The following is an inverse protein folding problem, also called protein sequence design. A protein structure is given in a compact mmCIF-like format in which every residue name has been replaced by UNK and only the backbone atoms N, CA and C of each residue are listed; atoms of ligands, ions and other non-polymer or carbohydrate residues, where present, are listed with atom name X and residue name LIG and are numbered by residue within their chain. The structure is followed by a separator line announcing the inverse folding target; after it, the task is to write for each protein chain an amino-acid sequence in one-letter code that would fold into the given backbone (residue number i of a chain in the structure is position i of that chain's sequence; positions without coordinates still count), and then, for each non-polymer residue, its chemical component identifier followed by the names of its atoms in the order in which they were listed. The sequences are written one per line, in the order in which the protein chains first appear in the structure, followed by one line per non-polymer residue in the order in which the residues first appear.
data_IF_723645916227
#
_entry.id   IF_723645916227
#
_cell.length_a   1.000
_cell.length_b   1.000
_cell.length_c   1.000
_cell.angle_alpha   90.00
_cell.angle_beta   90.00
_cell.angle_gamma   90.00
#
_symmetry.space_group_name_H-M   'P 1'
#
loop_
_entity.id
_entity.type
_entity.pdbx_description
1 polymer ?
#
# COMPACT_ATOMS: atom_id res chain seq x y z
N UNK A 1 8.63 -57.65 50.11
CA UNK A 1 6.74 -56.85 50.24
C UNK A 1 7.20 -55.56 49.40
N UNK A 2 6.49 -55.52 48.54
CA UNK A 2 5.71 -54.02 48.09
C UNK A 2 6.74 -53.07 47.24
N UNK A 3 6.89 -52.91 45.92
CA UNK A 3 5.73 -52.30 45.36
C UNK A 3 5.83 -50.79 45.55
N UNK A 4 6.75 -50.10 44.99
CA UNK A 4 6.62 -48.59 44.41
C UNK A 4 7.33 -48.03 42.63
N UNK A 5 6.03 -48.40 42.29
CA UNK A 5 5.69 -47.78 40.66
C UNK A 5 6.82 -46.92 39.67
N UNK A 6 7.34 -47.13 38.98
CA UNK A 6 7.66 -46.47 37.58
C UNK A 6 6.91 -45.84 36.98
N UNK A 7 6.88 -44.40 37.67
CA UNK A 7 6.35 -43.57 36.59
C UNK A 7 7.10 -43.23 35.44
N UNK A 8 6.75 -43.58 34.60
CA UNK A 8 7.03 -43.45 33.08
C UNK A 8 6.29 -42.44 32.87
N UNK A 9 7.41 -40.54 33.00
CA UNK A 9 6.62 -39.28 33.07
C UNK A 9 6.36 -39.51 30.93
N UNK A 10 5.62 -40.14 30.29
CA UNK A 10 5.14 -39.45 29.02
C UNK A 10 4.98 -38.00 28.84
N UNK A 11 5.56 -37.16 29.19
CA UNK A 11 6.17 -36.01 28.38
C UNK A 11 5.68 -35.95 26.81
N UNK A 12 4.06 -36.29 26.35
CA UNK A 12 3.56 -35.54 25.32
C UNK A 12 4.22 -33.89 24.80
N UNK A 13 5.30 -33.45 24.62
CA UNK A 13 5.22 -32.50 23.72
C UNK A 13 4.07 -32.25 22.69
N UNK A 14 2.88 -32.28 23.09
CA UNK A 14 1.99 -31.23 22.71
C UNK A 14 2.54 -29.82 21.99
N UNK A 15 2.71 -30.24 20.58
CA UNK A 15 3.08 -29.40 19.42
C UNK A 15 1.99 -28.35 19.58
N UNK A 16 2.68 -27.33 20.40
CA UNK A 16 1.32 -26.20 19.98
C UNK A 16 1.95 -25.60 18.83
N UNK A 17 1.95 -25.86 17.96
CA UNK A 17 1.97 -25.31 16.83
C UNK A 17 1.05 -24.23 16.17
N UNK A 18 0.75 -22.81 17.38
CA UNK A 18 -0.10 -21.76 17.35
C UNK A 18 0.02 -21.27 16.02
N UNK A 19 -0.75 -21.84 15.22
CA UNK A 19 -0.98 -21.09 13.73
C UNK A 19 -2.65 -20.71 13.07
N UNK A 20 -2.48 -19.31 13.77
CA UNK A 20 -3.42 -18.82 12.64
C UNK A 20 -2.78 -16.86 13.51
N UNK A 21 -1.96 -16.43 12.79
CA UNK A 21 -1.60 -15.12 13.08
C UNK A 21 -2.40 -14.75 11.44
N UNK A 22 -3.31 -13.59 11.37
CA UNK A 22 -3.98 -13.09 10.38
C UNK A 22 -3.72 -14.11 9.06
N UNK A 23 -4.55 -14.70 8.71
CA UNK A 23 -4.45 -15.20 7.34
C UNK A 23 -5.49 -14.26 5.89
N UNK A 24 -5.12 -14.07 5.05
CA UNK A 24 -5.48 -13.19 3.96
C UNK A 24 -5.53 -14.00 2.50
N UNK A 25 -6.74 -14.39 2.00
CA UNK A 25 -6.77 -14.63 1.32
C UNK A 25 -7.56 -14.17 -0.30
N UNK A 26 -7.65 -14.57 -1.21
CA UNK A 26 -8.53 -14.08 -2.65
C UNK A 26 -8.08 -14.40 -3.74
N UNK A 27 -8.47 -13.55 -4.97
CA UNK A 27 -7.37 -13.72 -5.88
C UNK A 27 -7.52 -12.38 -6.88
N UNK A 28 -6.39 -12.32 -7.70
CA UNK A 28 -5.85 -11.20 -8.67
C UNK A 28 -6.41 -11.24 -9.72
N UNK A 29 -6.90 -10.56 -10.48
CA UNK A 29 -7.58 -10.76 -11.70
C UNK A 29 -7.77 -9.45 -12.52
N UNK A 30 -7.20 -9.60 -13.39
CA UNK A 30 -7.24 -8.54 -15.03
C UNK A 30 -8.44 -8.35 -15.06
N UNK A 31 -8.73 -6.97 -15.90
CA UNK A 31 -10.06 -6.41 -16.58
C UNK A 31 -11.51 -7.48 -16.92
N UNK A 32 -10.82 -8.28 -17.32
CA UNK A 32 -11.80 -9.25 -18.16
C UNK A 32 -12.32 -10.66 -17.18
N UNK A 33 -12.23 -10.11 -15.43
CA UNK A 33 -11.92 -11.23 -14.36
C UNK A 33 -11.16 -12.85 -14.69
N UNK A 34 -10.11 -12.65 -15.43
CA UNK A 34 -9.68 -13.84 -15.53
C UNK A 34 -8.04 -13.29 -15.05
N UNK A 35 -7.48 -14.45 -14.38
CA UNK A 35 -6.61 -14.71 -13.61
C UNK A 35 -5.18 -13.97 -15.01
N UNK A 36 -4.14 -13.48 -13.74
CA UNK A 36 -3.33 -12.59 -15.08
C UNK A 36 -1.96 -13.69 -15.19
N UNK A 37 -1.16 -13.25 -16.19
CA UNK A 37 -0.35 -14.17 -16.66
C UNK A 37 1.09 -14.09 -15.70
N UNK A 38 0.88 -12.79 -14.84
CA UNK A 38 2.14 -13.08 -13.17
C UNK A 38 0.83 -11.88 -12.64
N UNK A 39 0.98 -12.35 -11.48
CA UNK A 39 0.76 -10.90 -10.44
C UNK A 39 1.17 -11.31 -9.24
N UNK A 40 1.84 -10.35 -8.38
CA UNK A 40 1.92 -10.39 -6.65
C UNK A 40 1.82 -9.87 -5.95
N UNK A 41 1.44 -9.98 -4.75
CA UNK A 41 1.48 -9.51 -3.31
C UNK A 41 2.22 -8.96 -2.33
N UNK A 42 2.64 -7.46 -3.00
CA UNK A 42 3.64 -7.19 -1.66
C UNK A 42 2.79 -6.74 -0.26
N UNK A 43 3.35 -6.80 0.39
CA UNK A 43 3.60 -6.28 1.90
C UNK A 43 4.55 -5.81 2.96
N UNK A 44 4.22 -4.30 3.05
CA UNK A 44 5.06 -2.99 3.61
C UNK A 44 4.94 -2.48 4.26
N UNK A 45 5.39 -2.24 5.05
CA UNK A 45 5.01 -0.75 6.19
C UNK A 45 4.77 0.30 5.37
N UNK A 46 3.60 0.79 5.75
CA UNK A 46 2.89 1.83 5.14
C UNK A 46 4.09 3.06 5.70
N UNK A 47 5.00 3.07 6.74
CA UNK A 47 5.96 4.77 6.86
C UNK A 47 6.91 4.54 6.58
N UNK A 48 7.69 3.03 6.50
CA UNK A 48 9.20 3.45 5.94
C UNK A 48 8.78 2.68 4.24
N UNK A 49 7.50 2.18 4.19
CA UNK A 49 7.83 1.54 2.81
C UNK A 49 8.38 0.01 2.11
N UNK A 50 8.97 0.06 3.45
CA UNK A 50 9.88 -1.36 3.50
C UNK A 50 9.02 -2.48 2.95
N UNK A 51 9.55 -3.46 1.92
CA UNK A 51 8.53 -4.24 1.45
C UNK A 51 9.45 -5.77 2.75
N UNK A 52 8.46 -6.00 3.64
CA UNK A 52 8.28 -7.51 4.60
C UNK A 52 8.67 -8.63 3.72
N UNK A 53 7.82 -8.57 2.82
CA UNK A 53 7.67 -10.37 2.00
C UNK A 53 6.87 -9.90 0.78
N UNK A 54 6.95 -11.01 -0.20
CA UNK A 54 5.85 -10.78 -1.46
C UNK A 54 5.29 -12.20 -2.00
N UNK A 55 4.84 -12.70 -2.33
CA UNK A 55 3.56 -13.40 -2.56
C UNK A 55 3.39 -13.65 -4.27
N UNK A 56 3.73 -14.50 -5.02
CA UNK A 56 3.47 -14.61 -6.20
C UNK A 56 1.48 -15.36 -6.01
N UNK A 57 1.11 -15.15 -6.99
CA UNK A 57 -0.25 -15.62 -7.44
C UNK A 57 -0.06 -16.72 -7.72
N UNK A 58 -1.02 -17.68 -7.87
CA UNK A 58 -1.17 -19.06 -8.32
C UNK A 58 -1.70 -18.32 -9.77
N UNK A 59 -1.26 -19.62 -10.41
CA UNK A 59 -2.32 -19.85 -12.15
C UNK A 59 -3.48 -19.26 -12.33
N UNK A 60 -4.31 -19.76 -11.45
CA UNK A 60 -5.62 -19.65 -11.10
C UNK A 60 -5.97 -18.36 -10.57
N UNK A 61 -5.11 -17.62 -10.57
CA UNK A 61 -5.17 -15.78 -9.63
C UNK A 61 -4.81 -16.42 -8.02
N UNK A 62 -5.19 -17.37 -8.13
CA UNK A 62 -5.61 -17.49 -6.30
C UNK A 62 -4.16 -16.80 -5.42
N UNK A 63 -4.28 -16.20 -3.87
CA UNK A 63 -3.11 -15.96 -2.90
C UNK A 63 -3.66 -16.31 -1.81
N UNK A 64 -2.48 -16.56 -0.90
CA UNK A 64 -2.47 -16.50 0.45
C UNK A 64 -1.70 -15.93 1.11
N UNK A 65 -2.05 -15.13 2.27
CA UNK A 65 -0.84 -14.54 3.09
C UNK A 65 -1.12 -14.62 4.23
N UNK A 66 0.05 -15.03 5.01
CA UNK A 66 -0.04 -15.38 6.59
C UNK A 66 1.01 -14.20 7.25
N UNK A 67 0.20 -13.12 8.32
CA UNK A 67 0.55 -12.22 8.37
C UNK A 67 0.96 -12.53 10.11
N UNK A 68 1.86 -12.48 10.52
CA UNK A 68 2.33 -12.96 11.41
C UNK A 68 2.79 -11.62 13.13
N UNK A 69 2.29 -10.56 12.58
CA UNK A 69 2.13 -9.29 13.89
C UNK A 69 1.02 -8.80 13.35
N UNK A 70 0.33 -8.33 14.66
CA UNK A 70 -0.64 -7.49 14.88
C UNK A 70 0.14 -6.29 14.15
N UNK A 71 -0.63 -4.95 13.20
CA UNK A 71 0.10 -4.26 12.47
C UNK A 71 -0.54 -3.41 11.64
N UNK A 72 -0.56 -2.38 11.36
CA UNK A 72 -0.91 -1.68 10.09
C UNK A 72 0.38 -1.87 8.85
N UNK A 73 -0.79 -2.35 7.79
CA UNK A 73 -0.20 -2.97 6.78
C UNK A 73 -0.58 -2.30 5.49
N UNK A 74 0.48 -2.03 4.15
CA UNK A 74 0.17 -1.92 2.64
C UNK A 74 0.12 -3.31 2.18
N UNK A 75 -0.62 -3.42 1.62
CA UNK A 75 -0.91 -4.53 0.40
C UNK A 75 -0.72 -4.29 -0.91
N UNK A 76 0.22 -4.14 -1.45
CA UNK A 76 0.65 -3.89 -2.65
C UNK A 76 0.29 -5.09 -3.80
N UNK A 77 -0.92 -4.92 -4.81
CA UNK A 77 -1.57 -5.93 -5.43
C UNK A 77 -1.08 -5.37 -6.99
N UNK A 78 0.34 -6.23 -7.75
CA UNK A 78 0.35 -5.89 -8.85
C UNK A 78 -0.35 -7.04 -10.14
N UNK A 79 0.34 -6.84 -11.17
CA UNK A 79 0.11 -7.86 -11.84
C UNK A 79 0.74 -7.35 -13.25
N UNK A 80 0.94 -8.18 -14.58
CA UNK A 80 1.69 -8.03 -15.78
C UNK A 80 0.16 -7.08 -16.61
N UNK A 81 0.95 -6.15 -17.12
CA UNK A 81 0.10 -5.31 -17.97
C UNK A 81 -1.02 -4.27 -17.33
N UNK A 82 -0.93 -3.89 -16.01
CA UNK A 82 -1.87 -4.00 -15.03
C UNK A 82 -1.57 -2.80 -13.94
N UNK A 83 -1.99 -1.80 -13.64
CA UNK A 83 -1.77 -0.62 -12.48
C UNK A 83 -1.57 -1.37 -11.23
N UNK A 84 -0.48 -0.78 -10.37
CA UNK A 84 -0.71 -1.55 -9.27
C UNK A 84 -1.91 -1.06 -8.48
N UNK A 85 -2.08 -1.78 -7.37
CA UNK A 85 -3.03 -1.45 -6.45
C UNK A 85 -3.02 -1.38 -4.60
N UNK A 86 -2.29 -0.05 -4.28
CA UNK A 86 -1.96 -0.29 -2.29
C UNK A 86 -3.22 -0.60 -1.25
N UNK A 87 -3.47 -1.56 -0.58
CA UNK A 87 -4.92 -1.27 0.25
C UNK A 87 -4.33 -1.37 1.55
N UNK A 88 -5.00 -0.55 2.43
CA UNK A 88 -4.24 -0.31 3.51
C UNK A 88 -4.57 -1.46 4.52
N UNK A 89 -4.40 -1.68 5.23
CA UNK A 89 -5.02 -2.93 6.47
C UNK A 89 -4.51 -2.99 7.76
N UNK A 90 -5.43 -2.76 8.66
CA UNK A 90 -5.32 -3.52 10.21
C UNK A 90 -5.70 -4.80 10.67
N UNK A 91 -4.18 -5.00 11.36
CA UNK A 91 -4.34 -6.05 11.83
C UNK A 91 -4.47 -5.83 13.72
N UNK A 92 -5.72 -6.20 13.89
CA UNK A 92 -5.32 -5.47 15.83
C UNK A 92 -5.48 -7.29 16.14
N UNK A 93 -6.13 -8.40 15.86
CA UNK A 93 -6.30 -9.26 16.22
C UNK A 93 -6.37 -10.60 15.21
N UNK A 94 -5.93 -11.67 15.26
CA UNK A 94 -6.17 -12.27 14.83
C UNK A 94 -7.74 -12.86 13.93
N UNK A 95 -7.30 -13.30 12.58
CA UNK A 95 -8.48 -13.37 11.40
C UNK A 95 -8.31 -13.63 10.38
N UNK A 96 -9.27 -14.32 9.48
CA UNK A 96 -9.38 -14.44 8.44
C UNK A 96 -10.49 -13.50 7.25
N UNK A 97 -9.16 -12.89 6.24
CA UNK A 97 -9.86 -12.16 5.54
C UNK A 97 -9.74 -12.67 4.12
N UNK A 98 -11.07 -12.47 3.34
CA UNK A 98 -11.12 -12.70 2.03
C UNK A 98 -11.30 -11.84 1.23
N UNK A 99 -10.23 -11.36 0.24
CA UNK A 99 -10.53 -10.04 -0.86
C UNK A 99 -9.73 -10.30 -1.68
N UNK A 100 -10.86 -9.92 -2.33
CA UNK A 100 -10.47 -10.48 -4.24
C UNK A 100 -10.69 -8.99 -4.77
N UNK A 101 -9.72 -9.13 -6.07
CA UNK A 101 -9.13 -8.07 -6.41
C UNK A 101 -9.09 -8.21 -7.84
N UNK A 102 -9.79 -6.54 -8.60
CA UNK A 102 -9.97 -6.75 -10.10
C UNK A 102 -8.86 -5.69 -10.34
N UNK A 103 -7.50 -5.68 -11.18
CA UNK A 103 -6.69 -4.66 -11.12
C UNK A 103 -6.95 -3.84 -12.67
N UNK A 104 -6.75 -2.50 -12.06
CA UNK A 104 -6.99 -1.71 -13.33
C UNK A 104 -5.74 -1.96 -14.61
N UNK A 105 -6.48 -1.71 -15.73
CA UNK A 105 -5.35 -2.40 -16.86
C UNK A 105 -4.42 -0.82 -17.05
N UNK A 106 -3.14 -1.33 -17.71
CA UNK A 106 -2.48 0.17 -17.75
C UNK A 106 -3.39 0.52 -19.24
N UNK A 107 -3.02 2.37 -19.07
CA UNK A 107 -3.42 3.05 -19.97
C UNK A 107 -2.48 3.43 -21.11
N UNK A 108 -2.76 3.30 -21.94
CA UNK A 108 -1.84 3.56 -22.96
C UNK A 108 -2.05 4.88 -24.01
N UNK A 109 -0.35 5.52 -24.32
CA UNK A 109 -0.93 7.47 -25.60
C UNK A 109 -1.97 6.13 -26.99
N UNK A 110 -2.47 7.25 -27.54
CA UNK A 110 -3.47 7.00 -28.20
C UNK A 110 -2.17 6.42 -29.80
N UNK A 111 -1.14 6.77 -29.73
CA UNK A 111 -0.06 7.29 -30.76
C UNK A 111 1.17 6.87 -30.22
N UNK A 112 2.09 6.33 -30.43
CA UNK A 112 3.53 6.37 -30.01
C UNK A 112 4.88 7.21 -31.37
N UNK A 113 5.13 8.41 -30.79
CA UNK A 113 6.19 8.97 -31.21
C UNK A 113 7.81 8.29 -31.23
N UNK A 114 7.83 7.50 -29.96
CA UNK A 114 9.53 7.29 -30.04
C UNK A 114 8.99 6.13 -28.92
N UNK A 115 8.99 4.96 -29.39
CA UNK A 115 9.00 3.32 -28.26
C UNK A 115 10.58 3.33 -28.15
N UNK A 116 10.82 3.14 -27.10
CA UNK A 116 12.40 3.09 -26.33
C UNK A 116 12.07 1.47 -25.35
N UNK A 117 13.62 1.27 -25.71
CA UNK A 117 13.73 -0.32 -25.40
C UNK A 117 14.96 -0.42 -23.85
N UNK A 118 14.92 -0.80 -22.72
CA UNK A 118 15.66 -0.95 -21.61
C UNK A 118 15.90 -2.45 -21.35
N UNK A 119 17.00 -3.28 -21.15
CA UNK A 119 16.90 -4.49 -20.57
C UNK A 119 18.28 -5.44 -20.29
N UNK A 120 18.58 -6.13 -19.84
CA UNK A 120 19.74 -7.10 -19.44
C UNK A 120 20.84 -6.57 -21.01
N UNK A 121 21.07 -5.89 -21.85
CA UNK A 121 22.10 -5.36 -22.59
C UNK A 121 22.15 -4.05 -21.95
N UNK A 122 21.71 -3.46 -21.04
CA UNK A 122 22.05 -1.61 -20.66
C UNK A 122 21.81 -1.71 -19.62
N UNK A 123 21.26 -2.90 -18.19
CA UNK A 123 21.58 -3.28 -17.04
C UNK A 123 20.65 -2.51 -16.64
N UNK A 124 19.26 -2.03 -17.46
CA UNK A 124 18.35 -1.43 -17.20
C UNK A 124 18.14 0.27 -16.84
N UNK A 125 19.55 0.58 -17.47
CA UNK A 125 19.96 1.85 -17.66
C UNK A 125 18.72 2.91 -18.19
N UNK A 126 17.98 3.74 -17.24
CA UNK A 126 16.99 4.79 -18.06
C UNK A 126 17.19 5.21 -18.77
N UNK A 127 18.61 6.00 -18.27
CA UNK A 127 19.15 7.22 -18.90
C UNK A 127 19.58 6.84 -20.38
N UNK A 128 20.25 5.47 -21.01
CA UNK A 128 20.73 5.36 -21.98
C UNK A 128 19.39 4.09 -22.76
N UNK A 129 18.31 4.59 -22.88
CA UNK A 129 17.77 3.31 -24.03
C UNK A 129 17.65 3.58 -24.99
N UNK A 130 17.34 2.26 -25.56
CA UNK A 130 18.02 1.86 -27.54
C UNK A 130 16.12 2.62 -28.11
N UNK A 131 16.22 3.16 -29.29
CA UNK A 131 14.94 3.57 -29.45
C UNK A 131 14.63 2.17 -30.88
N UNK A 132 13.65 1.79 -30.98
CA UNK A 132 12.92 0.85 -31.19
C UNK A 132 12.78 1.30 -32.62
N UNK A 133 13.04 0.70 -34.26
CA UNK A 133 12.68 0.97 -35.28
C UNK A 133 11.08 0.71 -35.77
N UNK A 134 10.35 1.87 -36.19
CA UNK A 134 9.61 1.53 -36.40
C UNK A 134 9.23 0.95 -37.75
N UNK A 135 8.27 -0.08 -38.29
CA UNK A 135 8.48 -1.33 -39.76
C UNK A 135 7.30 -1.06 -40.46
N UNK A 136 7.19 -1.00 -41.53
CA UNK A 136 6.38 -0.65 -42.68
C UNK A 136 4.58 -0.96 -42.06
N UNK A 137 4.89 -2.60 -41.17
CA UNK A 137 3.81 -2.99 -40.82
C UNK A 137 2.67 -2.14 -39.38
N UNK A 138 3.57 -1.17 -38.42
CA UNK A 138 3.21 -0.34 -37.65
C UNK A 138 3.41 -0.79 -36.45
N UNK A 139 4.80 -2.30 -36.38
CA UNK A 139 5.26 -2.83 -35.59
C UNK A 139 6.85 -1.97 -35.00
N UNK A 140 7.29 -2.16 -34.32
CA UNK A 140 8.53 -1.28 -33.61
C UNK A 140 9.53 -2.36 -33.39
N UNK A 141 10.84 -2.72 -33.74
CA UNK A 141 11.78 -3.99 -33.21
C UNK A 141 13.26 -3.15 -33.00
N UNK A 142 13.87 -3.77 -31.98
CA UNK A 142 14.98 -4.05 -31.44
C UNK A 142 15.55 -5.65 -31.39
N UNK A 143 17.44 -5.57 -32.16
CA UNK A 143 17.88 -7.06 -32.02
C UNK A 143 18.78 -6.65 -31.34
N UNK A 144 19.48 -7.54 -30.08
CA UNK A 144 20.52 -7.78 -29.38
C UNK A 144 21.03 -9.02 -29.60
N UNK A 145 22.30 -8.70 -29.67
CA UNK A 145 23.27 -10.30 -29.21
C UNK A 145 23.72 -10.49 -27.80
N UNK A 146 22.99 -11.82 -27.38
CA UNK A 146 23.56 -11.96 -26.05
C UNK A 146 24.07 -13.67 -25.87
N UNK A 147 24.77 -13.76 -24.88
CA UNK A 147 25.28 -15.21 -24.41
C UNK A 147 23.98 -15.76 -23.68
N UNK A 148 23.00 -14.91 -22.73
CA UNK A 148 21.96 -15.52 -22.14
C UNK A 148 20.77 -16.20 -23.02
N UNK A 149 20.31 -17.09 -21.84
CA UNK A 149 19.23 -18.07 -22.46
C UNK A 149 18.12 -17.00 -22.40
N UNK A 150 17.83 -16.60 -21.40
CA UNK A 150 16.67 -15.50 -21.00
C UNK A 150 17.45 -13.94 -21.10
N UNK A 151 16.19 -13.42 -21.84
CA UNK A 151 16.52 -12.09 -22.07
C UNK A 151 15.66 -11.13 -21.67
N UNK A 152 15.98 -10.36 -20.63
CA UNK A 152 14.74 -9.41 -19.60
C UNK A 152 14.54 -8.26 -20.33
N UNK A 153 13.50 -8.09 -20.35
CA UNK A 153 13.31 -6.30 -21.05
C UNK A 153 11.78 -5.22 -20.86
N UNK A 154 11.83 -3.69 -20.63
CA UNK A 154 10.81 -3.13 -20.55
C UNK A 154 10.65 -1.91 -21.68
N UNK A 155 9.44 -1.51 -22.03
CA UNK A 155 9.20 -0.41 -22.89
C UNK A 155 9.05 0.54 -22.13
N UNK A 156 9.92 1.91 -23.24
CA UNK A 156 9.26 3.49 -22.28
C UNK A 156 8.30 3.85 -23.73
N UNK A 157 7.89 4.83 -23.39
CA UNK A 157 7.06 5.76 -24.56
C UNK A 157 5.95 5.68 -24.73
N UNK A 158 5.11 4.47 -23.95
CA UNK A 158 3.78 3.86 -24.60
C UNK A 158 2.52 4.47 -23.45
N UNK A 159 2.98 4.07 -22.10
CA UNK A 159 2.46 3.93 -21.24
C UNK A 159 1.87 5.69 -20.88
N UNK A 160 0.86 6.02 -20.31
CA UNK A 160 -0.02 7.32 -20.66
C UNK A 160 0.85 8.29 -19.62
N UNK A 161 1.17 7.84 -18.11
CA UNK A 161 1.79 8.71 -17.57
C UNK A 161 2.98 8.57 -17.67
N UNK A 162 3.63 7.95 -18.92
CA UNK A 162 5.27 7.79 -18.88
C UNK A 162 6.04 6.58 -18.23
N UNK A 163 4.81 5.83 -17.50
CA UNK A 163 5.73 4.59 -16.87
C UNK A 163 6.49 3.59 -17.88
N UNK A 164 6.97 2.89 -17.22
CA UNK A 164 7.73 1.83 -17.77
C UNK A 164 7.21 0.36 -17.42
N UNK A 165 7.26 -0.20 -18.85
CA UNK A 165 6.54 -1.06 -19.11
C UNK A 165 6.54 -2.56 -19.17
N UNK A 166 5.90 -3.34 -19.18
CA UNK A 166 6.33 -4.74 -20.24
C UNK A 166 6.27 -4.54 -21.31
N UNK A 167 6.92 -5.86 -22.24
CA UNK A 167 6.04 -5.44 -23.51
C UNK A 167 4.94 -6.68 -24.18
N UNK A 168 4.78 -6.33 -25.41
CA UNK A 168 3.60 -7.35 -25.87
C UNK A 168 3.96 -8.71 -26.53
N UNK A 169 5.94 -9.05 -26.08
CA UNK A 169 6.25 -9.76 -26.49
C UNK A 169 6.90 -10.71 -25.66
N UNK A 170 6.77 -12.01 -25.03
CA UNK A 170 7.28 -12.22 -23.65
C UNK A 170 7.10 -13.41 -23.38
N UNK A 171 7.90 -14.89 -23.30
CA UNK A 171 7.42 -15.84 -22.57
C UNK A 171 7.23 -16.09 -21.34
N UNK A 172 7.69 -15.55 -20.74
CA UNK A 172 7.05 -15.02 -18.86
C UNK A 172 7.59 -13.71 -18.32
N UNK A 173 7.31 -13.13 -17.34
CA UNK A 173 7.57 -11.84 -16.52
C UNK A 173 8.45 -12.28 -15.42
N UNK A 174 9.35 -11.12 -14.97
CA UNK A 174 9.80 -11.18 -13.74
C UNK A 174 9.28 -9.92 -13.00
N UNK A 175 8.93 -9.66 -11.99
CA UNK A 175 8.81 -8.49 -11.04
C UNK A 175 9.68 -7.71 -10.79
N UNK A 176 9.42 -6.11 -10.97
CA UNK A 176 10.92 -5.26 -11.63
C UNK A 176 11.03 -4.17 -9.96
N UNK A 177 10.42 -4.94 -9.10
CA UNK A 177 10.48 -3.98 -7.46
C UNK A 177 9.95 -3.13 -7.95
N UNK A 178 9.30 -1.99 -8.24
CA UNK A 178 8.61 -0.85 -8.39
C UNK A 178 6.90 -1.24 -8.93
N UNK A 179 6.45 -2.25 -8.85
CA UNK A 179 5.05 -2.59 -9.00
C UNK A 179 5.18 -3.12 -10.95
N UNK A 180 5.77 -2.78 -11.52
CA UNK A 180 5.85 -3.46 -12.74
C UNK A 180 6.40 -4.57 -13.59
N UNK A 181 6.73 -4.98 -14.25
CA UNK A 181 6.76 -6.30 -15.23
C UNK A 181 8.16 -6.61 -16.14
N UNK A 182 9.22 -6.97 -15.75
CA UNK A 182 10.11 -7.32 -16.99
C UNK A 182 9.57 -8.47 -17.74
N UNK A 183 9.53 -7.96 -19.20
CA UNK A 183 9.09 -8.96 -20.48
C UNK A 183 10.60 -9.95 -20.36
N UNK A 184 9.91 -10.95 -20.61
CA UNK A 184 11.50 -12.32 -20.40
C UNK A 184 11.36 -12.99 -21.70
N UNK A 185 12.38 -13.34 -22.78
CA UNK A 185 12.09 -13.82 -24.15
C UNK A 185 13.47 -14.63 -24.09
N UNK A 186 12.94 -16.02 -24.35
CA UNK A 186 14.30 -16.93 -24.73
C UNK A 186 15.14 -16.66 -26.15
N UNK A 187 16.51 -16.38 -26.09
CA UNK A 187 17.37 -16.39 -27.16
C UNK A 187 17.66 -17.46 -27.86
N UNK A 188 17.58 -17.14 -29.52
CA UNK A 188 17.81 -18.27 -30.00
C UNK A 188 18.82 -17.76 -31.16
N UNK A 189 20.30 -18.59 -30.67
CA UNK A 189 21.42 -18.67 -31.93
C UNK A 189 22.17 -17.20 -31.44
N UNK A 190 21.94 -17.22 -30.35
CA UNK A 190 23.04 -15.99 -29.35
C UNK A 190 22.19 -14.41 -29.74
N UNK A 191 21.18 -14.43 -30.41
CA UNK A 191 20.37 -13.15 -30.50
C UNK A 191 19.19 -13.57 -30.19
N UNK A 192 18.26 -11.96 -29.74
CA UNK A 192 17.20 -11.96 -29.28
C UNK A 192 16.42 -10.73 -30.60
N UNK A 193 15.41 -11.05 -30.87
CA UNK A 193 14.78 -9.84 -31.50
C UNK A 193 13.41 -9.52 -31.04
N UNK A 194 13.16 -8.45 -30.89
CA UNK A 194 11.97 -7.77 -29.56
C UNK A 194 10.77 -7.38 -30.31
N UNK A 195 9.88 -7.37 -30.58
CA UNK A 195 8.92 -7.08 -31.38
C UNK A 195 8.16 -6.31 -30.44
N UNK A 196 7.80 -5.25 -30.76
CA UNK A 196 6.59 -4.40 -29.94
C UNK A 196 5.20 -4.20 -31.25
N UNK A 197 4.13 -4.55 -30.89
CA UNK A 197 2.88 -4.68 -31.81
C UNK A 197 1.76 -4.09 -31.44
N UNK A 198 1.61 -2.50 -31.23
CA UNK A 198 0.83 -1.84 -30.69
C UNK A 198 -0.82 -2.38 -31.06
N UNK A 199 -1.03 -3.11 -32.15
CA UNK A 199 -2.11 -3.47 -32.08
C UNK A 199 -2.66 -4.91 -31.20
N UNK A 200 -1.80 -5.46 -30.54
CA UNK A 200 -1.94 -6.51 -29.33
C UNK A 200 -2.26 -5.66 -27.54
N UNK A 201 -1.72 -3.80 -28.02
CA UNK A 201 -2.48 -3.57 -26.84
C UNK A 201 -3.95 -3.64 -26.48
N UNK A 202 -4.31 -4.25 -25.22
CA UNK A 202 -5.64 -3.77 -24.40
C UNK A 202 -6.06 -2.77 -24.51
N UNK A 203 -6.74 -1.80 -25.11
CA UNK A 203 -7.31 -0.04 -24.70
C UNK A 203 -8.58 -0.54 -24.08
N UNK A 204 -8.52 -0.61 -22.78
CA UNK A 204 -9.95 -0.67 -22.18
C UNK A 204 -9.85 0.64 -20.61
N UNK A 205 -10.55 1.41 -20.06
CA UNK A 205 -10.69 2.39 -19.24
C UNK A 205 -11.39 0.89 -18.82
N UNK A 206 -11.23 0.08 -17.58
CA UNK A 206 -11.60 -0.17 -16.46
C UNK A 206 -11.30 0.80 -14.62
N UNK A 207 -12.65 0.42 -14.16
CA UNK A 207 -11.79 0.82 -12.69
C UNK A 207 -11.81 -0.62 -11.87
N UNK A 208 -10.42 -0.14 -11.28
CA UNK A 208 -10.25 -1.39 -10.45
C UNK A 208 -11.15 -1.78 -9.31
N UNK A 209 -11.37 -2.98 -8.51
CA UNK A 209 -12.52 -3.26 -7.91
C UNK A 209 -11.97 -3.76 -6.87
N UNK A 210 -12.38 -4.49 -5.46
CA UNK A 210 -11.95 -4.78 -4.28
C UNK A 210 -13.30 -5.19 -3.62
N UNK A 211 -13.12 -6.22 -3.55
CA UNK A 211 -14.49 -6.79 -3.07
C UNK A 211 -13.66 -7.74 -1.63
N UNK A 212 -14.13 -7.57 -0.40
CA UNK A 212 -14.53 -7.78 0.98
C UNK A 212 -15.10 -9.24 0.99
N UNK A 213 -15.10 -10.25 1.36
CA UNK A 213 -16.21 -10.97 1.58
C UNK A 213 -17.39 -10.08 2.44
N UNK A 214 -18.24 -10.82 2.52
CA UNK A 214 -19.43 -10.41 3.46
C UNK A 214 -19.09 -10.15 5.27
N UNK A 215 -18.38 -11.12 5.64
CA UNK A 215 -17.93 -11.51 6.86
C UNK A 215 -16.98 -10.33 7.06
N UNK A 216 -16.05 -9.94 6.52
CA UNK A 216 -15.22 -9.04 6.64
C UNK A 216 -15.10 -7.37 6.63
N UNK A 217 -16.58 -7.20 6.87
CA UNK A 217 -17.38 -6.20 6.88
C UNK A 217 -16.56 -4.82 7.67
N UNK A 218 -15.73 -4.80 8.76
CA UNK A 218 -14.51 -4.31 10.13
C UNK A 218 -13.82 -3.86 8.93
N UNK A 219 -13.22 -5.18 8.25
CA UNK A 219 -11.95 -4.89 7.51
C UNK A 219 -12.19 -3.87 6.36
N UNK A 220 -13.64 -3.96 5.70
CA UNK A 220 -14.20 -3.09 4.07
C UNK A 220 -14.45 -1.54 5.15
N UNK A 221 -14.85 -1.64 6.04
CA UNK A 221 -14.96 -0.22 6.54
C UNK A 221 -13.75 0.61 7.03
N UNK A 222 -12.80 -0.56 7.58
CA UNK A 222 -11.65 0.37 8.16
C UNK A 222 -10.84 0.59 6.66
N UNK A 223 -10.76 -0.26 5.69
CA UNK A 223 -10.38 0.66 4.20
C UNK A 223 -10.41 1.78 4.35
N UNK A 224 -12.08 1.79 3.84
CA UNK A 224 -12.95 3.27 3.53
C UNK A 224 -12.59 4.80 4.59
N UNK A 225 -12.48 4.20 5.88
CA UNK A 225 -11.60 5.38 6.61
C UNK A 225 -10.60 5.64 5.98
N UNK A 226 -9.93 4.73 6.08
CA UNK A 226 -8.01 5.22 5.84
C UNK A 226 -7.90 6.01 4.22
N UNK A 227 -9.24 5.23 3.17
CA UNK A 227 -8.60 5.69 2.07
C UNK A 227 -9.31 7.05 2.15
N UNK A 228 -10.65 7.49 2.76
CA UNK A 228 -10.90 8.53 2.93
C UNK A 228 -10.09 9.98 3.51
N UNK A 229 -9.38 9.49 4.64
CA UNK A 229 -7.99 10.06 4.93
C UNK A 229 -6.88 10.18 3.75
N UNK A 230 -6.14 9.76 3.33
CA UNK A 230 -5.48 9.56 2.31
C UNK A 230 -6.07 10.63 0.99
N UNK A 231 -7.58 10.30 0.24
CA UNK A 231 -7.58 11.41 -0.49
C UNK A 231 -8.34 12.73 -0.12
N UNK A 232 -8.20 13.05 1.46
CA UNK A 232 -7.82 13.91 1.89
C UNK A 232 -6.64 14.93 1.93
N UNK A 233 -5.76 14.35 2.08
CA UNK A 233 -4.44 14.27 2.13
C UNK A 233 -3.60 14.72 0.87
N UNK A 234 -4.52 13.55 -0.20
CA UNK A 234 -3.93 14.36 -1.44
C UNK A 234 -4.33 15.16 -2.22
N UNK A 235 -5.92 16.06 -1.66
CA UNK A 235 -6.70 17.40 -1.76
C UNK A 235 -6.02 18.04 -1.41
N UNK A 236 -5.50 18.28 -0.66
CA UNK A 236 -4.44 19.41 0.30
C UNK A 236 -3.22 19.55 -0.32
N UNK A 237 -2.35 18.66 -0.67
CA UNK A 237 -1.62 18.54 -1.90
C UNK A 237 -1.43 18.90 -3.06
N UNK A 238 -2.65 18.58 -3.66
CA UNK A 238 -3.00 19.14 -5.02
C UNK A 238 -3.57 20.83 -4.69
N UNK A 239 -4.33 21.51 -3.49
CA UNK A 239 -4.15 22.49 -3.15
C UNK A 239 -3.11 23.30 -2.88
N UNK A 240 -2.40 23.25 -2.33
CA UNK A 240 -0.95 23.74 -2.11
C UNK A 240 -0.10 23.79 -3.12
N UNK A 241 0.16 22.89 -3.78
CA UNK A 241 0.77 22.90 -5.28
C UNK A 241 0.15 24.07 -5.79
N UNK A 242 -1.25 24.14 -6.11
CA UNK A 242 -1.69 25.06 -6.87
C UNK A 242 -1.60 26.70 -5.90
N UNK A 243 -1.70 26.52 -4.40
CA UNK A 243 -1.49 27.98 -4.10
C UNK A 243 -0.10 28.15 -3.66
N UNK A 244 1.08 27.95 -4.47
CA UNK A 244 2.75 28.46 -4.08
C UNK A 244 2.71 27.95 -2.91
N UNK A 245 2.71 26.87 -3.13
CA UNK A 245 3.34 26.10 -1.08
C UNK A 245 2.26 26.53 0.11
N UNK A 246 1.21 27.01 -0.12
CA UNK A 246 -0.27 27.64 1.24
C UNK A 246 -0.90 26.86 0.97
N UNK A 247 -1.89 26.59 1.63
CA UNK A 247 -3.20 25.79 1.87
C UNK A 247 -4.11 27.14 1.58
N UNK A 248 -4.78 27.35 0.58
CA UNK A 248 -6.13 28.03 0.43
C UNK A 248 -7.04 28.60 1.60
N UNK A 249 -7.00 30.00 2.06
CA UNK A 249 -7.83 30.53 3.35
C UNK A 249 -8.92 29.97 3.31
N UNK A 250 -9.68 29.92 2.25
CA UNK A 250 -10.90 29.34 2.19
C UNK A 250 -11.29 28.00 1.94
N UNK A 251 -10.09 26.77 2.19
CA UNK A 251 -10.07 25.71 1.79
C UNK A 251 -11.37 25.17 2.94
N UNK A 252 -12.43 24.62 2.72
CA UNK A 252 -13.17 24.13 3.41
C UNK A 252 -13.42 22.69 3.63
N UNK A 253 -13.55 22.75 5.09
CA UNK A 253 -13.57 21.67 5.66
C UNK A 253 -14.54 20.81 6.60
N UNK A 254 -15.75 21.88 6.15
CA UNK A 254 -16.80 21.74 7.03
C UNK A 254 -17.35 20.48 6.75
N UNK A 255 -17.52 19.97 5.00
CA UNK A 255 -18.28 18.65 4.73
C UNK A 255 -17.28 17.34 5.45
N UNK A 256 -16.20 17.56 5.27
CA UNK A 256 -14.94 16.55 5.73
C UNK A 256 -15.60 16.17 7.66
N UNK A 257 -15.70 17.57 7.77
CA UNK A 257 -16.09 17.68 9.79
C UNK A 257 -17.17 17.01 9.84
N UNK A 258 -18.21 17.43 9.28
CA UNK A 258 -19.67 17.30 9.40
C UNK A 258 -19.65 15.32 9.37
N UNK A 259 -19.13 14.71 7.88
CA UNK A 259 -18.84 13.47 8.02
C UNK A 259 -18.48 12.79 9.04
N UNK A 260 -17.23 12.87 9.78
CA UNK A 260 -16.35 12.29 9.80
C UNK A 260 -17.30 12.22 11.77
N UNK A 261 -17.57 13.59 11.93
CA UNK A 261 -18.26 13.97 13.46
C UNK A 261 -19.87 12.53 13.29
N UNK A 262 -20.55 12.40 11.73
CA UNK A 262 -21.64 11.77 12.16
C UNK A 262 -21.11 10.15 11.93
N UNK A 263 -19.64 10.38 11.60
CA UNK A 263 -19.74 8.87 11.27
C UNK A 263 -19.33 8.16 13.13
N UNK A 264 -18.52 9.29 13.74
CA UNK A 264 -18.28 8.90 15.04
C UNK A 264 -19.16 8.64 15.94
N UNK A 265 -20.84 9.65 15.70
CA UNK A 265 -21.78 8.93 16.83
C UNK A 265 -22.40 7.97 16.36
N UNK A 266 -22.71 7.52 15.48
CA UNK A 266 -23.25 5.96 14.83
C UNK A 266 -22.33 5.16 15.04
N UNK A 267 -21.22 4.87 15.20
CA UNK A 267 -20.59 3.74 15.00
C UNK A 267 -20.33 3.33 16.20
N UNK A 268 -20.66 1.65 16.20
CA UNK A 268 -20.59 0.95 17.84
C UNK A 268 -19.16 0.09 17.86
N UNK A 269 -18.73 -0.51 16.50
CA UNK A 269 -17.48 -0.92 16.34
C UNK A 269 -16.50 -0.38 17.03
N UNK A 270 -15.68 -0.75 18.02
CA UNK A 270 -14.19 0.03 19.04
C UNK A 270 -13.52 0.17 18.09
N UNK A 271 -12.90 -0.48 16.83
CA UNK A 271 -11.54 -0.33 16.01
C UNK A 271 -12.22 0.86 15.09
N UNK A 272 -13.10 0.88 14.57
CA UNK A 272 -14.24 1.55 13.49
C UNK A 272 -13.96 2.72 14.24
N UNK A 273 -14.74 2.62 15.38
CA UNK A 273 -15.01 4.12 16.16
C UNK A 273 -13.25 5.02 16.41
N UNK A 274 -12.60 4.53 16.88
CA UNK A 274 -10.64 4.29 16.82
C UNK A 274 -10.66 5.14 15.60
N UNK A 275 -10.29 4.79 14.42
CA UNK A 275 -10.31 4.69 13.69
C UNK A 275 -11.04 6.17 13.08
N UNK A 276 -12.37 6.43 12.89
CA UNK A 276 -12.87 7.76 13.08
C UNK A 276 -12.79 9.00 13.54
N UNK A 277 -12.11 8.71 14.75
CA UNK A 277 -11.24 9.32 15.81
C UNK A 277 -10.06 9.67 15.38
N UNK A 278 -9.14 9.39 15.03
CA UNK A 278 -8.20 9.54 14.87
C UNK A 278 -8.16 10.29 13.09
N UNK A 279 -8.87 10.19 12.19
CA UNK A 279 -9.29 11.16 11.14
C UNK A 279 -10.04 12.26 11.79
N UNK A 280 -10.93 12.27 12.11
CA UNK A 280 -11.42 13.79 12.95
C UNK A 280 -9.98 14.29 13.96
N UNK A 281 -8.73 13.52 14.67
CA UNK A 281 -7.67 14.52 14.70
C UNK A 281 -6.91 15.15 13.48
N UNK A 282 -6.79 14.20 12.66
CA UNK A 282 -6.24 14.16 11.06
C UNK A 282 -6.59 15.57 10.89
N UNK A 283 -8.09 15.98 10.67
CA UNK A 283 -8.77 17.44 9.88
C UNK A 283 -7.83 18.55 10.90
N UNK A 284 -7.68 18.44 12.51
CA UNK A 284 -6.99 19.59 13.24
C UNK A 284 -5.40 19.77 12.92
N UNK A 285 -4.77 18.50 12.53
CA UNK A 285 -3.20 18.11 11.56
C UNK A 285 -3.26 19.12 10.50
N UNK A 286 -4.21 18.57 9.80
CA UNK A 286 -4.61 19.86 8.64
C UNK A 286 -4.79 21.25 8.44
N UNK A 287 -4.64 21.69 9.52
CA UNK A 287 -5.47 23.02 9.89
C UNK A 287 -6.99 23.53 9.76
N UNK A 288 -7.72 22.43 10.14
CA UNK A 288 -9.00 22.31 10.06
C UNK A 288 -9.36 23.56 11.60
N UNK A 289 -9.77 24.69 11.60
CA UNK A 289 -10.23 25.65 12.69
C UNK A 289 -11.25 25.29 13.17
N UNK A 290 -12.07 24.52 13.18
CA UNK A 290 -13.65 23.96 13.61
C UNK A 290 -13.74 22.92 14.64
N UNK A 291 -12.16 22.90 14.79
CA UNK A 291 -12.56 21.07 15.77
C UNK A 291 -13.14 21.18 17.06
N UNK A 292 -13.88 20.33 17.35
CA UNK A 292 -14.68 20.54 19.03
C UNK A 292 -13.73 19.43 19.62
N UNK A 293 -13.04 20.29 20.56
CA UNK A 293 -12.29 19.56 21.67
C UNK A 293 -12.72 18.94 22.49
N UNK A 294 -14.14 18.79 22.47
CA UNK A 294 -14.52 17.60 23.30
C UNK A 294 -14.45 16.36 22.42
N UNK A 295 -14.67 16.16 21.14
CA UNK A 295 -14.33 14.95 20.42
C UNK A 295 -12.45 15.09 20.44
N UNK A 296 -11.89 15.44 20.29
CA UNK A 296 -10.53 15.26 20.20
C UNK A 296 -10.00 14.87 21.48
N UNK A 297 -10.23 15.45 22.84
CA UNK A 297 -9.98 14.78 24.37
C UNK A 297 -11.11 13.23 24.10
N UNK A 298 -12.04 13.01 23.36
CA UNK A 298 -12.14 11.49 23.43
C UNK A 298 -11.50 10.57 22.74
N UNK A 299 -10.85 11.40 21.27
CA UNK A 299 -9.62 10.16 20.69
C UNK A 299 -8.25 10.34 21.75
N UNK A 300 -7.80 11.11 22.90
CA UNK A 300 -6.92 10.84 23.62
C UNK A 300 -7.31 9.73 24.60
N UNK A 301 -8.64 9.72 24.65
CA UNK A 301 -9.03 9.38 25.97
C UNK A 301 -9.29 7.18 25.70
N UNK A 302 -9.96 7.24 24.32
CA UNK A 302 -10.93 6.19 24.13
C UNK A 302 -9.31 5.05 22.52
N UNK A 303 -8.80 6.13 22.27
CA UNK A 303 -7.03 5.67 21.74
C UNK A 303 -6.15 5.41 22.82
N UNK A 304 -5.23 3.92 23.23
CA UNK A 304 -4.30 3.84 23.98
C UNK A 304 -3.44 4.55 23.87
N UNK A 305 -2.45 4.58 24.39
CA UNK A 305 -0.85 5.24 24.15
C UNK A 305 -0.22 4.19 23.12
N UNK A 306 -0.71 2.72 23.60
CA UNK A 306 -0.08 1.18 22.86
C UNK A 306 -0.96 0.95 21.75
N UNK A 307 -1.78 1.77 21.24
CA UNK A 307 -2.20 0.96 20.23
C UNK A 307 -2.28 1.30 19.04
N UNK A 308 -2.30 0.74 17.94
CA UNK A 308 -1.73 -0.01 16.72
C UNK A 308 -2.45 1.11 15.94
N UNK A 309 -3.54 1.71 16.33
CA UNK A 309 -4.30 2.73 15.16
C UNK A 309 -3.57 4.14 15.12
N UNK A 310 -2.47 4.20 16.56
CA UNK A 310 -1.54 5.65 15.98
C UNK A 310 -0.23 5.28 14.77
N UNK A 311 -0.53 3.49 14.06
CA UNK A 311 0.96 3.96 13.14
C UNK A 311 -0.17 3.92 11.45
N UNK A 312 -1.40 4.76 11.54
CA UNK A 312 -2.37 5.29 10.09
C UNK A 312 -1.74 6.59 10.37
N UNK A 313 -1.77 6.97 11.10
CA UNK A 313 -1.26 8.41 11.05
C UNK A 313 -0.45 9.03 12.43
N UNK A 314 0.87 8.52 12.59
CA UNK A 314 1.07 8.98 13.71
C UNK A 314 1.39 10.97 14.28
N UNK A 315 1.39 11.09 12.85
CA UNK A 315 1.29 12.96 12.79
C UNK A 315 0.09 13.61 13.87
N UNK A 316 -1.24 12.67 14.39
CA UNK A 316 -1.87 13.45 14.88
C UNK A 316 -2.03 13.37 16.38
N UNK A 317 -0.33 12.87 16.85
CA UNK A 317 0.37 12.43 18.46
C UNK A 317 0.95 14.19 18.03
N UNK A 318 1.06 15.11 17.46
CA UNK A 318 0.96 16.52 18.06
C UNK A 318 0.30 17.23 17.98
N UNK A 319 -1.15 16.51 18.13
CA UNK A 319 -2.02 17.57 18.63
C UNK A 319 -2.27 17.30 20.23
N UNK A 320 -1.59 16.76 20.55
CA UNK A 320 -1.24 16.04 22.19
C UNK A 320 -1.00 17.38 23.07
N UNK A 321 -0.22 18.11 22.19
CA UNK A 321 0.61 19.41 22.80
C UNK A 321 -0.34 20.49 23.19
N UNK A 322 -1.20 20.49 22.33
CA UNK A 322 -3.06 20.95 22.67
C UNK A 322 -2.88 22.09 20.93
N UNK A 323 -4.14 22.39 20.86
CA UNK A 323 -4.63 23.28 19.85
C UNK A 323 -6.10 24.19 20.04
N UNK A 324 -6.10 24.65 18.88
CA UNK A 324 -7.96 25.42 19.61
C UNK A 324 -9.19 24.49 19.87
N UNK A 325 -9.41 24.60 21.25
CA UNK A 325 -10.41 24.12 21.73
C UNK A 325 -9.96 22.58 22.39
N UNK A 326 -8.66 22.39 22.53
CA UNK A 326 -8.07 21.25 23.12
C UNK A 326 -6.82 21.76 23.92
N UNK A 327 -6.68 21.31 25.17
CA UNK A 327 -5.79 21.75 26.38
C UNK A 327 -4.74 21.04 26.56
N UNK A 328 -4.42 20.20 25.43
CA UNK A 328 -3.53 19.00 25.33
C UNK A 328 -3.54 18.18 26.60
N UNK A 329 -2.25 16.81 26.47
CA UNK A 329 -1.95 16.19 27.16
C UNK A 329 -0.37 15.67 26.85
N UNK A 330 0.40 16.65 27.35
CA UNK A 330 1.79 16.35 26.65
C UNK A 330 2.22 14.79 27.35
N UNK A 331 2.05 14.66 28.25
CA UNK A 331 2.22 12.91 29.13
C UNK A 331 2.25 12.17 28.24
N UNK A 332 1.10 12.08 27.34
CA UNK A 332 0.53 11.30 26.31
C UNK A 332 2.15 10.80 25.64
N UNK A 333 2.20 11.51 24.57
CA UNK A 333 3.99 11.69 24.25
C UNK A 333 4.59 10.55 24.65
N UNK A 334 5.04 11.06 26.27
CA UNK A 334 5.70 10.21 26.82
C UNK A 334 5.52 8.84 27.07
N UNK A 335 3.99 8.31 27.07
CA UNK A 335 3.12 7.26 27.25
C UNK A 335 3.29 6.33 26.17
N UNK A 336 3.53 6.57 24.83
CA UNK A 336 3.31 6.29 23.45
C UNK A 336 4.46 6.02 23.23
N UNK A 337 5.80 6.32 23.65
CA UNK A 337 7.13 6.39 23.75
C UNK A 337 7.61 4.95 24.56
N UNK A 338 7.45 4.83 26.13
CA UNK A 338 7.49 3.95 26.52
C UNK A 338 6.56 2.61 26.69
N UNK A 339 5.31 2.24 25.58
CA UNK A 339 4.40 1.77 25.41
C UNK A 339 3.94 0.82 24.40
N UNK A 340 4.20 1.85 23.58
CA UNK A 340 3.57 1.53 22.11
C UNK A 340 4.88 0.17 21.31
N UNK A 341 4.17 -0.59 20.72
CA UNK A 341 4.62 -1.61 20.49
C UNK A 341 5.31 -1.55 18.91
N UNK A 342 4.29 -0.13 18.38
CA UNK A 342 4.99 -0.17 16.74
C UNK A 342 6.30 0.72 17.42
N UNK A 343 7.52 0.21 16.33
CA UNK A 343 8.41 1.18 16.75
C UNK A 343 8.89 2.15 15.77
N UNK A 344 7.91 2.29 14.90
CA UNK A 344 7.74 3.57 13.46
C UNK A 344 7.00 4.58 14.16
N UNK A 345 5.68 4.11 15.04
CA UNK A 345 4.85 5.44 16.06
C UNK A 345 6.18 5.81 17.05
N UNK A 346 7.18 4.87 17.49
CA UNK A 346 7.90 5.62 18.66
C UNK A 346 8.59 6.23 18.53
N UNK A 347 9.68 5.77 17.26
CA UNK A 347 10.68 6.93 16.33
C UNK A 347 9.58 8.12 15.93
N UNK A 348 8.93 8.15 15.38
CA UNK A 348 8.05 9.55 15.14
C UNK A 348 7.68 10.60 16.84
N UNK A 349 7.13 9.78 17.63
CA UNK A 349 6.78 10.54 19.16
C UNK A 349 8.03 11.29 19.55
N UNK A 350 9.35 10.32 19.43
CA UNK A 350 10.54 11.05 19.58
C UNK A 350 11.04 12.37 18.72
N UNK A 351 10.86 11.93 17.78
CA UNK A 351 11.19 13.26 16.83
C UNK A 351 10.30 14.27 17.38
N UNK A 352 8.57 14.19 17.46
CA UNK A 352 7.37 15.15 17.82
C UNK A 352 8.43 15.56 19.10
N UNK A 353 8.87 15.02 20.68
CA UNK A 353 9.00 15.47 21.62
C UNK A 353 10.54 16.70 21.22
N UNK A 354 11.50 15.79 20.69
CA UNK A 354 12.71 16.91 20.33
C UNK A 354 12.11 18.37 19.15
N UNK A 355 11.41 18.16 18.32
CA UNK A 355 10.71 19.08 17.60
C UNK A 355 9.74 20.14 18.87
N UNK A 356 9.11 19.86 19.61
CA UNK A 356 8.78 20.42 20.74
C UNK A 356 9.62 21.26 21.49
N UNK A 357 11.03 20.27 22.18
CA UNK A 357 11.87 21.44 23.21
C UNK A 357 12.27 22.42 22.42
N UNK A 358 13.01 22.43 20.84
CA UNK A 358 13.29 23.24 19.82
C UNK A 358 12.39 24.46 20.08
N UNK A 359 11.29 24.28 20.01
CA UNK A 359 9.80 25.17 20.05
C UNK A 359 10.01 25.94 21.49
N UNK A 360 10.21 25.29 22.71
CA UNK A 360 10.47 26.10 23.89
C UNK A 360 11.80 26.71 24.15
N UNK A 361 12.53 26.03 23.69
CA UNK A 361 14.36 26.30 23.64
C UNK A 361 14.23 28.08 22.73
N UNK A 362 13.12 28.21 22.25
CA UNK A 362 13.86 29.35 20.86
C UNK A 362 12.71 30.81 21.31
N UNK A 363 12.44 30.19 22.54
CA UNK A 363 11.24 31.68 23.28
C UNK A 363 11.91 32.41 24.36
#
# INVERSE_FOLDING_TARGET
MKNFFSVLLFFSLASLTLTAQTIITGRILGYNEKPLLRADVHISSPLTKEVFFSIKAKKNGSYRIELRKNGYYFLEYTGANNQRLKIPIIINKSKRIKLNIVLKHNQYLPTFKKVQIIGDFNNFDIDKPVTMKKQSDGTYTAEFETTRHKFAYQLIGIEYTGRIINGTESDSFIYDGDGDYESVVISKNGKVKITFNPKKLVRINNAEQITFDIKNYVDKEAYNIITSMGQRQNRIILAVNNNKGKLPKNFNWSKDIKKVQDQISKEKNPLLKKLSLLSYLELGVFGAKNIDGTIAKQAFEEIKPNSIIWAVDPRALELSYGFTGYKGNPGYVNKVISSNPNREVVGFSLYLKTMQAKRVGNV
#
